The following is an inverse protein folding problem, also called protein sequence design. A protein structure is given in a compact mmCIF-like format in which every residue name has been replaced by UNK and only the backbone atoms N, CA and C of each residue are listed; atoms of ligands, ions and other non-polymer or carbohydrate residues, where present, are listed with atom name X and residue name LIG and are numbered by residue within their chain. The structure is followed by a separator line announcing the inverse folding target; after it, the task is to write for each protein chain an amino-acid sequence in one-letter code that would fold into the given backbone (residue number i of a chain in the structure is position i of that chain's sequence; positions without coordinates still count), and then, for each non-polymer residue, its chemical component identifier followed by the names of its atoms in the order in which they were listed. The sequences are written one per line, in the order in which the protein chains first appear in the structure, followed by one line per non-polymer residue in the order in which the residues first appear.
data_IF_379243752855
#
_entry.id   IF_379243752855
#
_cell.length_a   1.000
_cell.length_b   1.000
_cell.length_c   1.000
_cell.angle_alpha   90.00
_cell.angle_beta   90.00
_cell.angle_gamma   90.00
#
_symmetry.space_group_name_H-M   'P 1'
#
loop_
_entity.id
_entity.type
_entity.pdbx_description
1 polymer ?
#
# COMPACT_ATOMS: atom_id res chain seq x y z
N UNK A 1 20.43 -5.43 -11.04
CA UNK A 1 19.39 -4.39 -10.16
C UNK A 1 18.82 -5.15 -8.99
N UNK A 2 18.16 -4.28 -8.14
CA UNK A 2 17.68 -4.84 -6.82
C UNK A 2 16.51 -5.92 -6.71
N UNK A 3 15.96 -5.85 -7.88
CA UNK A 3 14.88 -6.65 -8.11
C UNK A 3 15.32 -7.62 -8.80
N UNK A 4 16.46 -8.04 -9.19
CA UNK A 4 17.09 -9.22 -9.16
C UNK A 4 17.60 -10.43 -8.75
N UNK A 5 17.26 -11.66 -9.01
CA UNK A 5 16.97 -13.27 -8.00
C UNK A 5 18.73 -12.65 -7.79
N UNK A 6 19.04 -12.81 -6.36
CA UNK A 6 20.52 -12.65 -5.94
C UNK A 6 20.86 -14.21 -5.04
N UNK A 7 22.19 -14.59 -4.82
CA UNK A 7 22.43 -15.31 -4.02
C UNK A 7 22.76 -14.73 -2.85
N UNK A 8 21.61 -14.94 -1.97
CA UNK A 8 20.97 -13.95 -0.48
C UNK A 8 20.51 -15.12 0.04
N UNK A 9 20.16 -15.17 1.56
CA UNK A 9 19.01 -15.38 2.30
C UNK A 9 17.74 -14.71 2.01
N UNK A 10 16.94 -15.72 1.78
CA UNK A 10 15.34 -15.58 1.20
C UNK A 10 14.27 -15.41 1.79
N UNK A 11 13.76 -14.34 1.86
CA UNK A 11 12.55 -14.81 3.26
C UNK A 11 11.34 -15.61 2.21
N UNK A 12 10.02 -16.07 2.94
CA UNK A 12 9.05 -16.81 2.05
C UNK A 12 7.84 -15.98 2.10
N UNK A 13 6.99 -16.74 1.17
CA UNK A 13 5.90 -16.10 0.71
C UNK A 13 4.69 -17.15 1.11
N UNK A 14 3.60 -16.61 1.77
CA UNK A 14 2.57 -17.45 1.77
C UNK A 14 1.25 -16.86 1.86
N UNK A 15 0.49 -17.57 0.74
CA UNK A 15 -1.32 -17.02 0.45
C UNK A 15 -1.80 -17.79 1.77
N UNK A 16 -2.60 -16.72 2.21
CA UNK A 16 -2.90 -16.49 3.72
C UNK A 16 -4.89 -15.93 3.29
N UNK A 17 -5.61 -16.86 3.73
CA UNK A 17 -6.83 -16.43 3.35
C UNK A 17 -7.87 -15.77 4.84
N UNK A 18 -8.30 -15.08 5.04
CA UNK A 18 -9.21 -14.39 5.65
C UNK A 18 -10.72 -13.90 5.83
N UNK A 19 -11.32 -14.04 6.92
CA UNK A 19 -12.94 -13.62 6.56
C UNK A 19 -12.92 -11.79 6.96
N UNK A 20 -13.44 -11.49 5.83
CA UNK A 20 -13.60 -9.70 5.85
C UNK A 20 -15.00 -9.43 6.09
N UNK A 21 -15.30 -9.21 7.73
CA UNK A 21 -16.41 -8.48 7.83
C UNK A 21 -16.85 -7.16 7.88
N UNK A 22 -16.20 -6.74 6.96
CA UNK A 22 -16.22 -5.46 6.78
C UNK A 22 -17.27 -5.28 5.07
N UNK A 23 -16.29 -6.22 4.27
CA UNK A 23 -16.48 -6.55 3.01
C UNK A 23 -17.64 -7.53 2.92
N UNK A 24 -17.76 -8.65 3.73
CA UNK A 24 -18.69 -9.61 3.31
C UNK A 24 -18.01 -10.31 2.94
N UNK A 25 -16.87 -10.86 3.15
CA UNK A 25 -16.49 -12.32 1.94
C UNK A 25 -15.33 -12.32 2.37
N UNK A 26 -14.98 -13.91 1.83
CA UNK A 26 -13.87 -14.43 2.06
C UNK A 26 -12.67 -13.28 1.04
N UNK A 27 -11.19 -13.08 1.49
CA UNK A 27 -10.36 -12.39 1.11
C UNK A 27 -8.84 -12.95 0.99
N UNK A 28 -7.90 -12.88 0.12
CA UNK A 28 -6.51 -13.94 0.43
C UNK A 28 -5.81 -12.41 0.34
N UNK A 29 -4.80 -12.64 1.10
CA UNK A 29 -3.44 -11.78 0.96
C UNK A 29 -2.19 -12.89 0.92
N UNK A 30 -0.91 -12.09 0.25
CA UNK A 30 0.08 -12.77 0.08
C UNK A 30 1.22 -12.15 1.33
N UNK A 31 1.52 -13.18 2.23
CA UNK A 31 2.56 -12.93 3.30
C UNK A 31 3.77 -12.80 2.97
N UNK A 32 4.78 -11.86 3.17
CA UNK A 32 6.52 -11.68 2.99
C UNK A 32 7.05 -11.94 4.46
N UNK A 33 7.47 -12.93 4.47
CA UNK A 33 8.11 -13.08 6.17
C UNK A 33 9.76 -13.00 5.99
N UNK A 34 11.03 -12.36 6.34
CA UNK A 34 11.78 -11.77 6.01
C UNK A 34 13.16 -12.87 6.59
N UNK A 35 14.37 -13.14 5.94
CA UNK A 35 14.65 -14.47 6.19
C UNK A 35 15.06 -14.15 7.71
N UNK A 36 15.25 -15.78 8.19
CA UNK A 36 15.40 -16.06 9.54
C UNK A 36 13.80 -16.34 9.98
N UNK A 37 12.83 -15.93 9.85
CA UNK A 37 11.95 -15.85 10.66
C UNK A 37 10.99 -17.01 11.22
N UNK A 38 11.34 -17.94 10.55
CA UNK A 38 10.86 -19.21 10.89
C UNK A 38 11.85 -20.04 12.13
N UNK A 39 13.03 -19.51 12.08
CA UNK A 39 14.09 -19.79 12.94
C UNK A 39 14.52 -18.89 14.72
N UNK A 40 13.32 -18.18 14.88
CA UNK A 40 13.58 -16.72 15.66
C UNK A 40 12.19 -16.35 16.35
N UNK A 41 12.05 -15.62 17.03
CA UNK A 41 10.47 -15.95 17.89
C UNK A 41 11.20 -14.17 18.11
N UNK A 42 11.68 -13.61 17.40
CA UNK A 42 11.34 -12.02 17.08
C UNK A 42 10.40 -11.70 16.89
N UNK A 43 9.74 -10.49 16.70
CA UNK A 43 8.69 -9.97 16.56
C UNK A 43 9.18 -8.19 15.51
N UNK A 44 8.66 -8.53 14.52
CA UNK A 44 8.77 -7.67 13.19
C UNK A 44 7.99 -6.53 12.77
N UNK A 45 8.65 -5.24 12.39
CA UNK A 45 7.78 -4.60 11.90
C UNK A 45 6.90 -4.69 10.43
N UNK A 46 5.52 -4.26 10.28
CA UNK A 46 4.99 -4.50 9.11
C UNK A 46 4.65 -3.37 7.74
N UNK A 47 4.92 -3.64 6.53
CA UNK A 47 4.45 -2.80 5.86
C UNK A 47 3.06 -3.53 5.03
N UNK A 48 2.02 -2.80 5.05
CA UNK A 48 1.17 -3.28 4.22
C UNK A 48 1.11 -2.65 3.34
N UNK A 49 1.58 -3.22 1.64
CA UNK A 49 1.90 -2.70 0.21
C UNK A 49 0.39 -3.38 -0.31
N UNK A 50 -0.17 -2.08 -1.41
CA UNK A 50 -1.15 -1.66 -2.18
C UNK A 50 -0.68 -1.49 -3.41
N UNK A 51 -1.92 -2.94 -4.32
CA UNK A 51 -1.44 -2.60 -5.73
C UNK A 51 -2.09 -1.96 -6.61
N UNK A 52 -2.04 -1.62 -7.70
CA UNK A 52 -2.72 -0.20 -8.65
C UNK A 52 -4.57 -1.08 -9.20
N UNK A 53 -5.38 -0.18 -9.86
CA UNK A 53 -5.73 -0.83 -10.59
C UNK A 53 -6.07 -1.46 -12.31
N UNK A 54 -6.97 -2.86 -11.79
CA UNK A 54 -6.41 -4.44 -12.53
C UNK A 54 -5.29 -5.02 -12.33
N UNK A 55 -4.96 -4.77 -11.04
CA UNK A 55 -3.84 -5.72 -10.20
C UNK A 55 -4.63 -6.43 -8.86
N UNK A 56 -3.92 -7.18 -8.34
CA UNK A 56 -4.06 -8.10 -7.53
C UNK A 56 -3.02 -8.39 -6.20
N UNK A 57 -4.01 -9.02 -5.30
CA UNK A 57 -2.39 -9.63 -4.35
C UNK A 57 -1.03 -10.15 -4.42
N UNK A 58 -1.00 -10.56 -5.99
CA UNK A 58 0.22 -11.21 -6.62
C UNK A 58 0.94 -10.16 -7.25
N UNK A 59 0.09 -8.96 -7.50
CA UNK A 59 1.01 -8.38 -8.37
C UNK A 59 2.48 -7.47 -8.04
N UNK A 60 2.36 -7.23 -7.10
CA UNK A 60 3.68 -6.66 -6.33
C UNK A 60 4.92 -8.06 -6.16
N UNK A 61 4.16 -9.13 -6.05
CA UNK A 61 5.33 -9.91 -6.29
C UNK A 61 5.63 -10.09 -7.37
N UNK A 62 4.64 -10.89 -8.82
CA UNK A 62 4.82 -11.05 -9.91
C UNK A 62 5.50 -9.94 -10.82
N UNK A 63 5.14 -8.98 -10.85
CA UNK A 63 5.45 -7.45 -11.67
C UNK A 63 6.21 -6.37 -10.52
N UNK A 64 6.17 -6.47 -9.65
CA UNK A 64 6.92 -5.70 -8.58
C UNK A 64 8.14 -6.02 -8.06
N UNK A 65 8.34 -7.29 -8.06
CA UNK A 65 9.74 -8.25 -7.78
C UNK A 65 9.99 -8.08 -6.09
N UNK A 66 8.50 -7.31 -5.36
CA UNK A 66 9.04 -6.95 -3.83
C UNK A 66 9.86 -7.75 -2.93
N UNK A 67 9.56 -8.70 -2.80
CA UNK A 67 10.55 -10.05 -2.02
C UNK A 67 11.34 -10.17 -2.63
N UNK A 68 12.31 -9.94 -4.11
CA UNK A 68 13.53 -9.77 -3.99
C UNK A 68 14.02 -8.49 -4.01
N UNK A 69 13.43 -7.54 -4.05
CA UNK A 69 14.19 -5.84 -3.35
C UNK A 69 14.03 -5.78 -2.07
N UNK A 70 13.37 -6.42 -1.26
CA UNK A 70 13.35 -6.92 0.59
C UNK A 70 14.63 -7.66 0.58
N UNK A 71 14.62 -8.94 0.01
CA UNK A 71 15.65 -10.02 0.34
C UNK A 71 17.15 -9.53 0.33
N UNK A 72 17.29 -8.53 -1.29
CA UNK A 72 18.39 -8.12 -1.21
C UNK A 72 19.12 -6.39 -0.71
N UNK A 73 18.25 -6.08 -0.27
CA UNK A 73 17.67 -4.30 1.11
C UNK A 73 18.28 -5.01 2.56
N UNK A 74 17.76 -6.53 2.55
CA UNK A 74 17.53 -6.79 3.81
C UNK A 74 19.42 -7.34 4.16
N UNK A 75 20.17 -8.33 3.16
CA UNK A 75 21.08 -8.55 3.03
C UNK A 75 21.99 -7.79 2.92
N UNK A 76 21.83 -5.98 2.50
CA UNK A 76 22.59 -5.62 2.54
C UNK A 76 22.70 -4.39 3.47
N UNK A 77 21.81 -4.88 4.45
CA UNK A 77 22.01 -4.16 5.55
C UNK A 77 21.20 -2.52 5.12
N UNK A 78 20.55 -2.55 4.17
CA UNK A 78 19.73 -1.22 4.40
C UNK A 78 18.10 -0.80 4.41
N UNK A 79 17.60 -2.45 4.98
CA UNK A 79 16.50 -2.25 5.07
C UNK A 79 16.51 -3.08 6.37
N UNK A 80 15.49 -2.64 7.44
CA UNK A 80 15.19 -3.66 8.77
C UNK A 80 14.12 -4.93 7.98
N UNK A 81 14.36 -6.00 8.28
CA UNK A 81 14.14 -7.37 8.90
C UNK A 81 12.37 -6.78 8.85
N UNK A 82 11.69 -6.69 7.80
CA UNK A 82 9.97 -6.59 8.27
C UNK A 82 9.22 -7.78 7.28
N UNK A 83 7.95 -7.83 8.19
CA UNK A 83 6.81 -8.72 7.35
C UNK A 83 6.27 -7.84 6.47
N UNK A 84 6.09 -7.87 5.23
CA UNK A 84 4.87 -7.65 4.23
C UNK A 84 4.06 -8.48 3.86
N UNK A 85 2.74 -7.45 3.94
CA UNK A 85 1.42 -7.79 3.74
C UNK A 85 0.80 -7.06 2.33
N UNK A 86 0.92 -8.15 1.17
CA UNK A 86 0.63 -7.43 -0.13
C UNK A 86 -0.86 -8.15 0.04
N UNK A 87 -1.69 -7.39 -0.22
CA UNK A 87 -3.54 -7.36 -0.22
C UNK A 87 -3.82 -6.80 -1.31
N UNK A 88 -5.25 -7.58 -1.95
CA UNK A 88 -5.73 -7.45 -2.83
C UNK A 88 -6.88 -5.95 -2.58
N UNK A 89 -6.09 -4.83 -3.36
CA UNK A 89 -6.97 -3.43 -2.75
C UNK A 89 -8.36 -3.30 -3.59
N UNK A 90 -9.16 -4.09 -4.41
CA UNK A 90 -9.81 -4.95 -5.09
C UNK A 90 -11.19 -4.81 -4.29
N UNK A 91 -11.94 -3.99 -3.51
CA UNK A 91 -13.24 -4.59 -2.57
C UNK A 91 -14.17 -5.63 -2.67
N UNK A 92 -14.11 -5.68 -4.30
CA UNK A 92 -14.96 -6.48 -5.19
C UNK A 92 -14.51 -8.43 -5.06
N UNK A 93 -12.83 -7.88 -5.11
CA UNK A 93 -12.63 -9.25 -5.04
C UNK A 93 -12.88 -10.17 -3.87
N UNK A 94 -12.95 -11.44 -4.52
CA UNK A 94 -13.26 -12.33 -2.98
C UNK A 94 -11.53 -13.16 -2.32
N UNK A 95 -11.36 -14.10 -2.77
CA UNK A 95 -9.86 -14.66 -2.24
C UNK A 95 -9.01 -14.41 -3.41
N UNK A 96 -9.12 -14.37 -4.76
CA UNK A 96 -7.98 -14.56 -5.85
C UNK A 96 -8.60 -14.17 -7.16
N UNK A 97 -7.78 -13.25 -7.89
CA UNK A 97 -8.26 -13.07 -9.42
C UNK A 97 -8.76 -14.40 -9.85
N UNK A 98 -9.60 -14.57 -10.49
CA UNK A 98 -9.93 -16.24 -11.01
C UNK A 98 -11.20 -17.15 -9.85
N UNK A 99 -10.69 -16.89 -8.91
CA UNK A 99 -11.60 -17.75 -8.19
C UNK A 99 -13.15 -17.08 -7.85
N UNK A 100 -13.59 -15.85 -8.65
CA UNK A 100 -14.71 -15.32 -8.62
C UNK A 100 -15.53 -16.03 -9.08
N UNK A 101 -16.97 -16.60 -9.14
CA UNK A 101 -17.54 -17.36 -9.98
C UNK A 101 -18.18 -16.27 -11.04
N UNK A 102 -18.44 -17.17 -12.79
CA UNK A 102 -18.52 -15.55 -14.01
C UNK A 102 -19.61 -14.66 -13.26
N UNK A 103 -20.70 -14.91 -12.97
CA UNK A 103 -21.91 -14.18 -12.88
C UNK A 103 -21.66 -12.88 -11.86
N UNK A 104 -20.25 -13.01 -10.97
CA UNK A 104 -20.21 -12.28 -9.89
C UNK A 104 -19.08 -11.22 -10.68
N UNK A 105 -18.34 -11.88 -11.26
CA UNK A 105 -17.40 -10.96 -11.95
C UNK A 105 -18.08 -9.88 -13.01
N UNK A 106 -18.84 -10.66 -13.48
CA UNK A 106 -19.67 -9.45 -14.68
C UNK A 106 -20.54 -8.41 -13.73
N UNK A 107 -20.96 -9.02 -12.82
CA UNK A 107 -21.65 -8.23 -11.94
C UNK A 107 -20.61 -6.97 -11.71
N UNK A 108 -19.29 -7.26 -10.69
CA UNK A 108 -18.20 -6.80 -10.38
C UNK A 108 -17.83 -5.36 -11.63
N UNK A 109 -17.40 -6.54 -12.48
CA UNK A 109 -17.06 -5.26 -13.48
C UNK A 109 -18.21 -4.15 -14.48
N UNK A 110 -19.69 -4.53 -14.19
CA UNK A 110 -20.56 -3.39 -14.47
C UNK A 110 -20.73 -2.71 -13.35
N UNK A 111 -20.53 -2.75 -12.07
CA UNK A 111 -19.79 -1.85 -10.84
C UNK A 111 -18.89 -0.87 -11.14
N UNK A 112 -18.17 -1.57 -11.85
CA UNK A 112 -16.66 -0.77 -11.70
C UNK A 112 -16.76 -0.31 -12.84
N UNK A 113 -17.12 -0.72 -14.10
CA UNK A 113 -17.25 0.44 -15.04
C UNK A 113 -18.57 1.70 -15.37
N UNK A 114 -19.46 1.36 -14.19
CA UNK A 114 -20.89 2.45 -13.87
C UNK A 114 -20.20 3.67 -13.09
N UNK A 115 -19.60 3.36 -11.70
CA UNK A 115 -18.97 4.24 -10.73
C UNK A 115 -17.41 3.95 -10.53
N UNK A 116 -16.63 5.12 -11.10
CA UNK A 116 -15.36 5.26 -10.62
C UNK A 116 -14.89 5.00 -9.23
N UNK A 117 -15.42 5.35 -8.27
CA UNK A 117 -15.67 5.34 -6.85
C UNK A 117 -15.72 3.59 -6.48
N UNK A 118 -16.59 2.94 -7.00
CA UNK A 118 -16.61 1.20 -6.36
C UNK A 118 -15.77 0.55 -6.48
N UNK A 119 -14.79 0.95 -7.48
CA UNK A 119 -13.43 -0.10 -8.02
C UNK A 119 -12.47 0.29 -6.43
N UNK A 120 -12.43 1.53 -6.22
CA UNK A 120 -11.86 2.03 -4.70
C UNK A 120 -12.24 1.54 -4.15
N UNK A 121 -13.45 1.64 -3.41
CA UNK A 121 -14.15 1.05 -2.22
C UNK A 121 -13.73 1.76 -1.15
N UNK A 122 -15.00 2.21 -1.17
CA UNK A 122 -15.08 3.65 0.37
C UNK A 122 -15.21 2.50 1.47
N UNK A 123 -15.29 1.54 1.66
CA UNK A 123 -14.94 0.37 2.80
C UNK A 123 -13.60 0.02 2.79
N UNK A 124 -12.98 0.09 1.89
CA UNK A 124 -11.63 -0.64 2.13
C UNK A 124 -10.47 -0.04 3.40
N UNK A 125 -10.65 1.41 3.56
CA UNK A 125 -9.56 1.58 4.79
C UNK A 125 -10.24 1.20 6.23
N UNK A 126 -11.79 1.20 6.30
CA UNK A 126 -12.13 0.42 7.16
C UNK A 126 -11.99 -1.39 7.27
N UNK A 127 -11.60 -1.85 6.14
CA UNK A 127 -11.45 -3.71 6.04
C UNK A 127 -10.20 -3.35 6.25
N UNK A 128 -9.06 -2.66 5.95
CA UNK A 128 -7.42 -2.66 6.42
C UNK A 128 -7.71 -2.60 8.13
N UNK A 129 -8.47 -0.95 8.72
CA UNK A 129 -7.48 -1.18 9.82
C UNK A 129 -8.70 -1.74 10.72
N UNK A 130 -9.56 -2.40 10.38
CA UNK A 130 -10.91 -3.12 11.48
C UNK A 130 -10.35 -4.35 11.23
N UNK A 131 -10.51 -5.27 10.41
CA UNK A 131 -9.99 -6.81 9.92
C UNK A 131 -8.48 -7.05 9.73
N UNK A 132 -7.42 -6.38 8.87
CA UNK A 132 -6.77 -6.71 8.03
C UNK A 132 -5.55 -6.94 9.41
N UNK A 133 -5.50 -5.56 9.33
CA UNK A 133 -4.28 -4.85 10.32
C UNK A 133 -4.74 -6.06 12.14
N UNK A 134 -5.97 -6.30 12.42
CA UNK A 134 -5.96 -7.42 13.60
C UNK A 134 -5.81 -8.39 13.48
N UNK A 135 -5.78 -9.30 11.96
CA UNK A 135 -6.11 -10.27 11.63
C UNK A 135 -3.97 -10.64 11.53
N UNK A 136 -3.73 -9.81 11.19
CA UNK A 136 -2.28 -10.03 10.63
C UNK A 136 -1.38 -9.95 12.40
N UNK A 137 -1.57 -9.32 13.14
CA UNK A 137 -1.31 -9.30 14.30
C UNK A 137 -1.82 -10.08 15.56
N UNK A 138 -2.83 -10.63 14.95
CA UNK A 138 -2.89 -12.04 16.07
C UNK A 138 -2.48 -13.60 15.28
N UNK A 139 -1.90 -13.53 14.28
CA UNK A 139 -1.67 -14.62 13.02
C UNK A 139 0.03 -14.61 13.42
N UNK A 140 0.68 -13.07 12.81
CA UNK A 140 2.17 -13.30 12.71
C UNK A 140 2.48 -12.79 14.33
N UNK A 141 3.75 -12.66 14.01
CA UNK A 141 4.92 -12.43 15.14
C UNK A 141 4.92 -10.23 14.91
N UNK A 142 4.61 -10.07 15.09
CA UNK A 142 4.30 -8.37 14.97
C UNK A 142 4.49 -7.82 16.35
N UNK A 143 5.05 -6.39 15.88
CA UNK A 143 5.58 -5.31 16.94
C UNK A 143 4.32 -4.48 16.14
N UNK A 144 2.98 -4.92 17.05
CA UNK A 144 2.04 -3.97 16.94
C UNK A 144 1.06 -3.02 17.68
N UNK A 145 2.05 -1.84 17.27
CA UNK A 145 2.26 -0.47 17.82
C UNK A 145 2.25 0.30 15.96
N UNK A 146 1.52 1.85 16.45
CA UNK A 146 2.09 2.73 15.02
C UNK A 146 3.41 2.72 14.58
N UNK A 147 4.89 2.85 15.68
CA UNK A 147 5.82 3.21 15.16
C UNK A 147 6.29 1.89 14.21
N UNK A 148 6.03 1.14 14.30
CA UNK A 148 5.85 -0.18 13.50
C UNK A 148 5.08 -0.78 12.37
N UNK A 149 4.55 0.38 12.04
CA UNK A 149 3.33 0.34 11.22
C UNK A 149 3.15 0.94 9.89
N UNK A 150 3.57 0.84 8.52
CA UNK A 150 4.28 1.02 7.24
C UNK A 150 2.44 1.06 6.67
N UNK A 151 1.86 1.63 5.92
CA UNK A 151 1.09 1.56 4.69
C UNK A 151 1.77 2.11 3.10
N UNK A 152 1.93 1.70 2.41
CA UNK A 152 1.89 2.19 0.87
C UNK A 152 1.33 1.45 0.06
N UNK A 153 1.02 2.14 -1.70
CA UNK A 153 0.73 1.52 -2.75
C UNK A 153 0.68 2.39 -4.12
N UNK A 154 0.27 1.93 -4.92
CA UNK A 154 0.55 2.49 -5.95
C UNK A 154 -0.77 2.48 -6.60
N UNK A 155 -1.37 3.79 -7.55
CA UNK A 155 -2.01 4.25 -8.26
C UNK A 155 -3.36 4.07 -7.94
N UNK A 156 -4.52 3.15 -7.95
CA UNK A 156 -5.39 2.61 -6.53
C UNK A 156 -5.12 2.54 -5.57
N UNK A 157 -4.01 2.07 -5.59
CA UNK A 157 -3.60 1.87 -3.89
C UNK A 157 -2.51 2.53 -3.07
N UNK A 158 -1.93 3.62 -4.24
CA UNK A 158 -2.08 5.24 -3.47
C UNK A 158 -2.97 5.80 -3.03
N UNK A 159 -4.05 6.24 -3.79
CA UNK A 159 -5.43 6.53 -3.19
C UNK A 159 -6.09 5.85 -2.03
N UNK A 160 -6.31 4.30 -2.07
CA UNK A 160 -6.52 3.82 -0.68
C UNK A 160 -5.74 4.08 0.43
N UNK A 161 -4.07 3.97 0.01
CA UNK A 161 -3.72 4.76 1.22
C UNK A 161 -3.37 5.87 2.17
N UNK A 162 -3.69 6.79 0.95
CA UNK A 162 -4.04 8.29 0.94
C UNK A 162 -6.00 8.46 2.08
N UNK A 163 -6.68 7.82 1.50
CA UNK A 163 -8.12 7.78 2.00
C UNK A 163 -7.97 7.02 3.83
N UNK A 164 -7.12 5.88 3.64
CA UNK A 164 -7.28 4.86 5.57
C UNK A 164 -6.04 5.91 6.02
N UNK A 165 -5.26 6.38 5.84
CA UNK A 165 -3.86 7.80 6.47
C UNK A 165 -4.88 8.72 7.16
N UNK A 166 -5.55 9.67 6.16
CA UNK A 166 -6.06 10.65 6.01
C UNK A 166 -7.57 10.30 7.30
N UNK A 167 -7.98 9.34 7.22
CA UNK A 167 -9.33 8.81 8.16
C UNK A 167 -8.58 8.36 10.01
N UNK A 168 -7.70 7.30 9.64
CA UNK A 168 -7.27 7.10 10.74
C UNK A 168 -5.69 7.51 10.84
N UNK A 169 -5.34 8.74 11.37
CA UNK A 169 -3.99 9.28 11.60
C UNK A 169 -3.16 8.90 12.44
N UNK A 170 -3.73 8.36 13.18
CA UNK A 170 -3.25 7.54 14.33
C UNK A 170 -2.59 5.80 14.39
N UNK A 171 -2.85 5.48 12.62
CA UNK A 171 -2.34 4.32 12.86
C UNK A 171 -1.39 4.02 12.11
N UNK A 172 -0.92 4.32 11.20
CA UNK A 172 0.20 4.24 10.51
C UNK A 172 1.74 5.42 10.62
N UNK A 173 2.74 5.14 11.19
CA UNK A 173 3.58 6.40 11.16
C UNK A 173 4.71 5.98 10.05
N UNK A 174 4.90 5.44 9.08
CA UNK A 174 5.29 5.47 7.56
C UNK A 174 4.27 5.22 6.58
N UNK A 175 4.31 6.45 5.20
CA UNK A 175 2.96 6.53 4.90
C UNK A 175 3.91 6.46 3.26
N UNK A 176 3.55 5.58 2.24
CA UNK A 176 4.20 5.96 0.69
C UNK A 176 3.16 6.11 0.09
N UNK A 177 2.89 6.76 -0.49
CA UNK A 177 1.90 7.18 -2.23
C UNK A 177 2.94 7.15 -3.33
N UNK A 178 2.29 6.17 -4.40
CA UNK A 178 3.39 6.01 -5.21
C UNK A 178 2.40 6.32 -7.00
N UNK A 179 2.49 6.97 -7.90
CA UNK A 179 2.05 7.25 -8.89
C UNK A 179 0.52 8.07 -8.41
N UNK A 180 -0.09 8.47 -7.43
CA UNK A 180 -1.02 8.79 -7.23
C UNK A 180 -1.03 10.77 -6.43
N UNK A 181 -1.93 11.70 -6.99
CA UNK A 181 -2.26 12.86 -6.98
C UNK A 181 -3.45 12.81 -5.89
N UNK A 182 -3.85 13.80 -6.47
CA UNK A 182 -5.13 14.29 -5.90
C UNK A 182 -6.12 13.90 -5.96
N UNK A 183 -7.22 12.66 -4.83
CA UNK A 183 -8.23 12.20 -5.15
C UNK A 183 -9.54 12.31 -5.68
N UNK A 184 -9.56 14.09 -5.17
CA UNK A 184 -11.41 14.44 -5.74
C UNK A 184 -11.11 14.66 -7.17
N UNK A 185 -10.89 13.84 -8.09
CA UNK A 185 -11.26 13.11 -9.35
C UNK A 185 -11.84 12.11 -9.16
N UNK A 186 -11.57 11.26 -7.86
CA UNK A 186 -12.55 9.75 -8.09
C UNK A 186 -13.77 9.93 -7.76
N UNK A 187 -14.51 11.25 -7.09
CA UNK A 187 -15.67 11.19 -6.44
C UNK A 187 -16.08 12.17 -5.60
N UNK A 188 -16.82 12.22 -4.88
CA UNK A 188 -16.98 13.74 -4.43
C UNK A 188 -16.25 13.95 -3.09
N UNK A 189 -15.61 14.84 -3.91
CA UNK A 189 -14.83 15.57 -3.38
C UNK A 189 -15.09 17.28 -2.75
N UNK A 190 -14.33 17.47 -1.05
CA UNK A 190 -14.47 18.47 -0.09
C UNK A 190 -13.15 18.77 -0.13
N UNK A 191 -12.80 19.93 -0.45
CA UNK A 191 -11.82 20.56 0.04
C UNK A 191 -11.52 21.10 1.32
N UNK A 192 -12.46 21.23 1.97
CA UNK A 192 -12.51 21.56 3.47
C UNK A 192 -12.29 20.38 4.71
N UNK A 193 -12.77 19.18 3.98
CA UNK A 193 -12.77 18.01 4.82
C UNK A 193 -11.40 17.49 4.78
N UNK A 194 -10.75 17.47 3.13
CA UNK A 194 -9.67 16.82 2.85
C UNK A 194 -8.69 17.93 3.97
N UNK A 195 -8.62 19.16 3.89
CA UNK A 195 -7.63 20.12 4.41
C UNK A 195 -7.50 19.42 6.16
N UNK A 196 -8.65 19.30 6.37
CA UNK A 196 -9.28 19.13 8.18
C UNK A 196 -8.85 17.75 8.38
N UNK A 197 -8.76 16.90 7.39
CA UNK A 197 -8.07 15.08 7.42
C UNK A 197 -6.32 15.80 7.59
N UNK A 198 -5.45 16.44 6.72
CA UNK A 198 -4.41 15.98 6.52
C UNK A 198 -3.70 17.20 7.54
N UNK A 199 -4.77 18.13 8.21
CA UNK A 199 -4.41 18.55 9.57
C UNK A 199 -4.00 17.78 10.66
N UNK A 200 -4.97 16.97 10.55
CA UNK A 200 -4.94 15.77 11.92
C UNK A 200 -3.80 14.81 11.75
N UNK A 201 -3.58 14.53 10.01
CA UNK A 201 -2.35 13.83 10.54
C UNK A 201 -1.45 14.33 10.29
N UNK A 202 -0.69 15.69 10.36
CA UNK A 202 0.15 16.08 10.63
C UNK A 202 0.40 16.70 11.63
N UNK A 203 -0.36 16.49 12.47
CA UNK A 203 -0.86 16.75 14.37
C UNK A 203 -0.65 15.42 14.61
N UNK A 204 -0.54 14.57 14.27
CA UNK A 204 -0.38 12.61 14.45
C UNK A 204 1.41 12.61 14.07
N UNK A 205 1.62 13.41 13.52
CA UNK A 205 3.71 13.50 13.77
C UNK A 205 3.58 11.77 12.78
N UNK A 206 3.40 11.25 11.51
CA UNK A 206 3.90 10.16 10.59
C UNK A 206 5.68 10.73 10.79
N UNK A 207 6.30 9.93 11.00
CA UNK A 207 7.92 9.78 11.06
C UNK A 207 8.48 9.67 9.55
N UNK A 208 7.10 9.44 8.45
CA UNK A 208 7.47 9.85 6.71
C UNK A 208 6.16 9.96 5.98
N UNK A 209 5.89 10.39 5.55
CA UNK A 209 4.89 10.76 4.41
C UNK A 209 5.90 11.29 2.96
N UNK A 210 6.22 9.62 1.90
CA UNK A 210 6.45 10.03 1.05
C UNK A 210 6.09 9.66 -0.30
N UNK A 211 6.01 10.71 -1.32
CA UNK A 211 5.59 10.38 -2.36
C UNK A 211 6.43 10.40 -3.68
N UNK A 212 5.95 9.68 -4.64
CA UNK A 212 6.81 9.14 -6.06
C UNK A 212 5.52 9.37 -7.12
N UNK A 213 6.12 10.14 -8.09
CA UNK A 213 5.55 9.91 -9.41
C UNK A 213 6.76 10.75 -10.67
N UNK A 214 6.33 9.78 -11.50
CA UNK A 214 7.06 10.02 -12.98
C UNK A 214 6.50 11.10 -13.76
N UNK A 215 7.64 11.92 -14.18
CA UNK A 215 7.58 12.99 -15.12
C UNK A 215 6.21 13.05 -16.48
N UNK A 216 6.42 11.61 -16.95
CA UNK A 216 5.65 11.43 -17.95
C UNK A 216 4.69 10.29 -17.28
N UNK A 217 4.33 10.42 -16.16
CA UNK A 217 2.94 9.58 -15.63
C UNK A 217 1.99 10.37 -15.67
N UNK A 218 0.57 9.63 -16.18
CA UNK A 218 -0.64 10.79 -16.54
C UNK A 218 -1.13 11.07 -15.33
N UNK A 219 -0.96 10.84 -14.22
CA UNK A 219 -1.11 11.39 -12.54
C UNK A 219 -0.38 12.57 -12.25
N UNK A 220 0.24 12.52 -13.31
CA UNK A 220 1.82 14.17 -12.81
C UNK A 220 1.23 15.23 -12.42
N UNK A 221 0.29 15.97 -13.35
CA UNK A 221 0.05 16.64 -12.96
C UNK A 221 -0.94 16.56 -11.52
N UNK A 222 -1.72 15.91 -11.67
CA UNK A 222 -2.63 16.01 -10.28
C UNK A 222 -1.69 15.66 -9.13
N UNK A 223 -0.77 15.11 -9.30
CA UNK A 223 0.26 14.98 -7.90
C UNK A 223 0.96 15.91 -7.92
N UNK A 224 1.15 17.37 -8.86
CA UNK A 224 1.86 18.28 -8.49
C UNK A 224 1.08 19.34 -7.96
N UNK A 225 -0.48 19.57 -8.58
CA UNK A 225 -1.78 20.10 -7.28
C UNK A 225 -1.94 19.58 -6.33
N UNK A 226 -1.60 18.14 -5.97
CA UNK A 226 -1.59 17.82 -4.29
C UNK A 226 -0.63 18.70 -3.91
N UNK A 227 0.40 18.93 -4.30
CA UNK A 227 2.13 18.87 -3.63
C UNK A 227 1.71 20.44 -3.84
N UNK A 228 0.97 21.06 -4.04
CA UNK A 228 0.56 22.98 -3.86
C UNK A 228 -0.09 22.26 -2.43
N UNK A 229 -1.11 21.69 -2.55
CA UNK A 229 -2.16 22.00 -1.32
C UNK A 229 -1.10 21.59 -0.07
N UNK A 230 -0.43 20.69 -0.04
CA UNK A 230 0.54 20.46 0.97
C UNK A 230 1.27 21.53 1.29
N UNK A 231 2.16 22.69 0.03
CA UNK A 231 2.74 23.16 0.68
C UNK A 231 1.51 24.08 1.04
N UNK A 232 0.53 24.85 0.64
CA UNK A 232 -0.54 25.62 1.28
C UNK A 232 -0.59 25.50 2.64
N UNK A 233 -0.88 24.66 3.48
CA UNK A 233 -1.32 24.05 4.18
C UNK A 233 0.02 23.54 5.54
N UNK A 234 1.17 23.81 4.69
CA UNK A 234 2.26 23.49 5.51
C UNK A 234 2.34 21.97 5.94
N UNK A 235 1.83 20.99 4.96
CA UNK A 235 1.93 19.75 5.52
C UNK A 235 3.53 18.87 5.21
N UNK A 236 3.89 17.72 6.09
CA UNK A 236 5.76 18.10 5.89
C UNK A 236 5.16 16.30 4.86
N UNK A 237 5.82 16.44 3.94
CA UNK A 237 6.07 15.58 2.95
C UNK A 237 7.55 15.47 2.43
N UNK A 238 8.02 14.28 1.92
CA UNK A 238 9.24 13.47 0.78
C UNK A 238 8.54 13.95 -0.44
N UNK A 239 9.27 14.04 -0.98
CA UNK A 239 8.64 13.83 -2.84
C UNK A 239 9.54 14.15 -3.43
N UNK A 240 9.79 12.75 -4.33
CA UNK A 240 10.56 11.34 -5.35
C UNK A 240 10.19 12.15 -6.92
N UNK A 241 10.69 12.73 -7.55
CA UNK A 241 10.00 12.53 -8.97
C UNK A 241 11.02 12.38 -9.81
N UNK A 242 11.02 11.03 -10.87
CA UNK A 242 11.63 10.21 -11.33
C UNK A 242 11.32 10.41 -12.76
N UNK A 243 11.88 10.21 -13.60
CA UNK A 243 11.62 9.92 -15.47
C UNK A 243 10.62 9.33 -15.44
N UNK A 244 10.26 8.51 -16.38
CA UNK A 244 9.05 7.79 -16.88
C UNK A 244 7.71 7.84 -16.43
N UNK A 245 6.53 6.74 -16.26
CA UNK A 245 5.56 6.96 -16.30
C UNK A 245 4.39 6.30 -15.60
N UNK A 246 3.93 5.83 -15.58
CA UNK A 246 2.70 4.97 -14.65
C UNK A 246 3.16 3.49 -14.99
N UNK A 247 4.01 3.24 -14.52
CA UNK A 247 4.69 2.01 -15.02
C UNK A 247 5.23 0.89 -13.70
N UNK A 248 5.20 -0.57 -13.86
CA UNK A 248 6.04 -1.40 -12.65
C UNK A 248 7.92 -0.81 -12.52
N UNK A 249 8.46 -0.29 -13.77
CA UNK A 249 9.45 0.41 -13.91
C UNK A 249 10.23 1.82 -12.69
N UNK A 250 9.14 2.08 -12.74
CA UNK A 250 8.99 3.51 -12.02
C UNK A 250 8.91 2.57 -10.26
N UNK A 251 7.88 1.64 -10.10
CA UNK A 251 6.92 1.38 -9.03
C UNK A 251 8.01 0.41 -7.89
N UNK A 252 9.15 -0.39 -8.75
CA UNK A 252 10.22 -1.01 -8.56
C UNK A 252 11.11 -0.21 -7.47
N UNK A 253 11.29 0.90 -8.51
CA UNK A 253 12.23 2.21 -7.89
C UNK A 253 11.93 2.67 -6.70
N UNK A 254 10.32 2.95 -6.66
CA UNK A 254 9.89 3.46 -5.67
C UNK A 254 10.14 2.74 -4.80
N UNK A 255 9.64 1.51 -4.68
CA UNK A 255 9.64 0.42 -3.60
C UNK A 255 10.87 0.28 -2.64
N UNK A 256 11.95 0.24 -3.67
CA UNK A 256 13.75 0.05 -3.71
C UNK A 256 14.00 1.39 -2.45
N UNK A 257 13.59 2.70 -2.90
CA UNK A 257 13.98 3.76 -2.07
C UNK A 257 13.07 4.44 -1.22
N UNK A 258 11.69 3.44 -0.87
CA UNK A 258 11.57 3.88 0.09
C UNK A 258 11.36 3.20 1.12
N UNK A 259 11.25 1.66 1.16
CA UNK A 259 11.51 0.40 2.00
C UNK A 259 13.18 0.93 3.00
N UNK A 260 14.42 1.15 2.26
CA UNK A 260 15.03 1.64 3.32
C UNK A 260 14.65 2.78 4.53
N UNK A 261 13.78 3.21 4.40
CA UNK A 261 13.69 4.51 5.21
C UNK A 261 12.50 4.16 6.11
N UNK A 262 11.99 2.82 5.85
CA UNK A 262 11.27 2.39 6.93
C UNK A 262 11.76 1.84 8.60
N UNK A 263 10.63 2.11 9.54
CA UNK A 263 11.58 1.32 11.16
C UNK A 263 13.17 1.68 11.48
N UNK A 264 13.35 3.16 11.10
CA UNK A 264 14.41 3.75 11.54
C UNK A 264 14.28 4.35 12.95
#
# INVERSE_FOLDING_TARGET
DLYDVKDVPHGRLSAVWYQDKVLGMTRRCMIYTPPGYDNSNEKYPVLYLLHGAGGDEEAWISRGRANYILDNLIAMGKAEPMIVVIFNGNALATSAPGETPLALRIEQNNATMATPGAMVGEKMPYSIVEVLVPFVEANFRVKADRENRALAGLSMGGYQTQKTTNLYPDMFNYIGVMSMGHYGQFGNYNKEDHVAQLKALEKAHPALYWLGCGKTDFLYQSVLDLLKLYDEIGFSYIYRESEGGHSWNNWRLYLSEFVPLLFK
#
